data_IF_677661029595
#
_entry.id   IF_677661029595
#
_cell.length_a   1.000
_cell.length_b   1.000
_cell.length_c   1.000
_cell.angle_alpha   90.00
_cell.angle_beta   90.00
_cell.angle_gamma   90.00
#
_symmetry.space_group_name_H-M   'P 1'
#
loop_
_entity.id
_entity.type
_entity.pdbx_description
1 polymer ?
#
# COMPACT_ATOMS: atom_id res chain seq x y z
N UNK A 1 -12.37 -25.37 -9.32
CA UNK A 1 -12.01 -23.87 -8.57
C UNK A 1 -10.69 -23.31 -8.75
N UNK A 2 -9.83 -22.50 -9.33
CA UNK A 2 -8.54 -22.06 -9.12
C UNK A 2 -8.44 -21.39 -7.62
N UNK A 3 -7.15 -21.99 -7.10
CA UNK A 3 -6.98 -21.21 -5.83
C UNK A 3 -6.34 -20.39 -6.07
N UNK A 4 -6.61 -19.15 -5.26
CA UNK A 4 -5.97 -18.28 -5.69
C UNK A 4 -5.32 -17.83 -4.59
N UNK A 5 -3.98 -17.31 -4.31
CA UNK A 5 -2.70 -17.03 -3.18
C UNK A 5 -1.81 -15.93 -3.29
N UNK A 6 -2.01 -15.70 -2.04
CA UNK A 6 -0.94 -14.28 -2.22
C UNK A 6 0.02 -14.36 -2.48
N UNK A 7 0.68 -14.16 -3.27
CA UNK A 7 2.19 -14.38 -3.83
C UNK A 7 3.48 -13.14 -3.20
N UNK A 8 3.26 -12.11 -2.78
CA UNK A 8 2.91 -11.33 -1.81
C UNK A 8 2.15 -10.08 -1.48
N UNK A 9 3.05 -8.94 -0.08
CA UNK A 9 2.36 -7.91 0.11
C UNK A 9 3.33 -6.68 0.56
N UNK A 10 2.66 -5.96 0.39
CA UNK A 10 3.67 -4.38 0.98
C UNK A 10 2.62 -3.63 2.04
N UNK A 11 3.88 -2.89 2.70
CA UNK A 11 2.70 -1.89 3.56
C UNK A 11 3.36 -0.52 3.69
N UNK A 12 3.11 0.65 3.92
CA UNK A 12 3.83 1.81 3.93
C UNK A 12 2.50 2.93 4.75
N UNK A 13 2.97 3.14 5.82
CA UNK A 13 2.26 4.48 6.66
C UNK A 13 3.06 5.78 6.42
N UNK A 14 2.36 6.59 6.44
CA UNK A 14 2.86 8.13 6.41
C UNK A 14 3.19 8.49 7.42
N UNK A 15 4.55 9.34 7.23
CA UNK A 15 5.27 9.30 8.68
C UNK A 15 5.29 10.23 9.41
N UNK A 16 3.59 10.72 9.77
CA UNK A 16 3.43 11.04 10.42
C UNK A 16 2.57 10.75 11.25
N UNK A 17 2.54 10.90 12.72
CA UNK A 17 1.80 10.32 13.41
C UNK A 17 0.58 10.91 14.91
N UNK A 18 -0.48 10.59 14.89
CA UNK A 18 -1.06 11.85 15.91
C UNK A 18 -2.21 10.63 17.17
N UNK A 19 -1.63 11.00 18.03
CA UNK A 19 -2.37 10.33 19.35
C UNK A 19 -3.93 10.93 19.24
N UNK A 20 -4.69 9.92 18.95
CA UNK A 20 -6.21 9.96 19.68
C UNK A 20 -6.53 9.33 20.61
N UNK A 21 -6.91 9.62 21.52
CA UNK A 21 -6.95 9.22 22.57
C UNK A 21 -6.00 8.19 23.19
N UNK A 22 -6.35 6.88 23.26
CA UNK A 22 -5.03 5.81 24.11
C UNK A 22 -4.67 5.43 22.41
N UNK A 23 -5.08 5.61 20.87
CA UNK A 23 -4.20 5.43 20.32
C UNK A 23 -3.27 6.27 19.14
N UNK A 24 -2.72 5.43 18.23
CA UNK A 24 -1.77 6.27 17.34
C UNK A 24 -2.68 6.10 16.31
N UNK A 25 -2.31 6.72 15.37
CA UNK A 25 -3.27 7.23 13.84
C UNK A 25 -1.88 7.87 12.95
N UNK A 26 -1.38 6.83 11.73
CA UNK A 26 -0.98 7.80 10.70
C UNK A 26 -1.79 8.58 9.71
N UNK A 27 -1.03 9.78 9.50
CA UNK A 27 -1.89 10.89 8.68
C UNK A 27 -0.73 10.89 7.51
N UNK A 28 -1.04 11.69 6.68
CA UNK A 28 -0.36 12.20 5.34
C UNK A 28 -0.05 13.51 5.91
N UNK A 29 1.44 13.82 5.88
CA UNK A 29 1.60 15.20 5.99
C UNK A 29 1.93 16.20 4.44
N UNK A 30 2.13 17.49 4.73
CA UNK A 30 2.64 17.74 3.19
C UNK A 30 3.90 17.65 2.89
N UNK A 31 3.52 17.49 1.05
CA UNK A 31 4.46 16.46 0.30
C UNK A 31 4.44 15.02 -0.02
N UNK A 32 3.81 14.99 0.82
CA UNK A 32 2.98 13.10 1.17
C UNK A 32 1.49 12.88 -0.06
N UNK A 33 2.00 12.08 -0.79
CA UNK A 33 0.23 11.31 -1.42
C UNK A 33 -0.12 10.42 -0.90
N UNK A 34 -1.33 9.99 -0.95
CA UNK A 34 -1.81 8.61 -0.91
C UNK A 34 -1.07 7.69 -2.16
N UNK A 35 -1.12 8.53 -3.40
CA UNK A 35 -0.64 7.81 -4.46
C UNK A 35 0.64 7.27 -4.29
N UNK A 36 1.59 8.24 -4.10
CA UNK A 36 3.06 7.80 -3.34
C UNK A 36 2.97 6.63 -2.85
N UNK A 37 2.36 6.89 -1.73
CA UNK A 37 2.31 5.50 -0.41
C UNK A 37 2.02 4.44 -1.33
N UNK A 38 0.58 4.22 -2.10
CA UNK A 38 0.59 3.03 -2.88
C UNK A 38 1.69 2.60 -3.63
N UNK A 39 1.94 3.06 -4.50
CA UNK A 39 3.24 2.72 -5.06
C UNK A 39 4.32 2.07 -4.31
N UNK A 40 4.73 2.94 -3.60
CA UNK A 40 5.58 1.82 -2.39
C UNK A 40 5.07 0.95 -1.88
N UNK A 41 3.79 1.08 -1.43
CA UNK A 41 3.53 -0.94 -1.41
C UNK A 41 3.21 -1.49 -2.36
N UNK A 42 3.28 -1.34 -3.50
CA UNK A 42 2.98 -2.15 -4.31
C UNK A 42 4.40 -2.35 -4.65
N UNK A 43 5.80 -1.51 -5.28
CA UNK A 43 7.14 -1.91 -4.64
C UNK A 43 6.99 -2.55 -4.40
N UNK A 44 6.97 -2.88 -2.74
CA UNK A 44 7.38 -3.85 -1.52
C UNK A 44 6.77 -5.44 -2.07
N UNK A 45 5.28 -4.95 -2.58
CA UNK A 45 4.83 -6.23 -2.58
C UNK A 45 5.44 -6.86 -3.83
N UNK A 46 6.23 -6.49 -5.13
CA UNK A 46 6.20 -6.65 -5.92
C UNK A 46 7.50 -7.49 -5.79
N UNK A 47 8.45 -7.05 -5.00
CA UNK A 47 9.71 -7.37 -4.05
C UNK A 47 9.40 -8.72 -3.28
N UNK A 48 8.42 -9.09 -2.58
CA UNK A 48 8.70 -9.61 -2.13
C UNK A 48 7.15 -11.30 -2.72
N UNK A 49 7.41 -11.01 -3.41
CA UNK A 49 6.63 -11.78 -4.44
C UNK A 49 7.50 -12.31 -5.71
N UNK A 50 8.37 -11.92 -6.12
CA UNK A 50 9.41 -11.75 -6.76
C UNK A 50 8.54 -12.00 -8.13
N UNK A 51 7.83 -10.93 -8.76
CA UNK A 51 7.44 -10.78 -10.07
C UNK A 51 7.60 -9.09 -10.34
N UNK A 52 7.73 -9.27 -11.54
CA UNK A 52 7.66 -7.48 -12.37
C UNK A 52 6.28 -7.20 -12.52
N UNK A 53 6.72 -5.71 -12.32
CA UNK A 53 5.46 -4.75 -12.73
C UNK A 53 4.85 -5.06 -14.09
N UNK A 54 6.04 -5.71 -15.19
CA UNK A 54 5.54 -5.77 -16.04
C UNK A 54 4.35 -7.56 -16.82
N UNK A 55 4.81 -8.47 -14.95
CA UNK A 55 3.90 -9.24 -14.71
C UNK A 55 2.60 -9.43 -14.66
N UNK A 56 2.15 -8.22 -14.80
CA UNK A 56 0.95 -7.42 -14.11
C UNK A 56 0.19 -7.35 -15.21
N UNK A 57 -0.91 -8.12 -15.03
CA UNK A 57 -2.31 -8.07 -16.45
C UNK A 57 -3.41 -7.13 -15.78
N UNK A 58 -3.28 -6.83 -14.60
CA UNK A 58 -4.66 -5.93 -13.51
C UNK A 58 -4.17 -5.43 -12.28
N UNK A 59 -4.70 -4.41 -12.48
CA UNK A 59 -4.87 -3.21 -10.88
C UNK A 59 -5.98 -3.19 -10.48
N UNK A 60 -6.67 -3.54 -9.69
CA UNK A 60 -7.50 -2.78 -8.95
C UNK A 60 -7.16 -2.39 -7.82
N UNK A 61 -7.59 -1.11 -7.58
CA UNK A 61 -7.59 -0.21 -6.44
C UNK A 61 -8.48 0.05 -5.35
N UNK A 62 -8.59 -0.04 -4.54
CA UNK A 62 -9.71 0.31 -3.37
C UNK A 62 -9.39 1.33 -2.42
N UNK A 63 -9.90 2.59 -3.02
CA UNK A 63 -9.64 3.80 -2.15
C UNK A 63 -10.13 4.51 -1.57
N UNK A 64 -10.92 5.31 -0.40
CA UNK A 64 -11.64 5.75 -0.11
C UNK A 64 -11.18 7.09 0.13
N UNK A 65 -11.97 8.08 -0.87
CA UNK A 65 -11.05 9.69 -0.81
C UNK A 65 -12.60 10.34 -0.52
N UNK A 66 -11.95 10.98 0.57
CA UNK A 66 -12.48 11.80 1.28
C UNK A 66 -11.90 12.98 1.71
#
# INVERSE_FOLDING_TARGET
MRRIKFKGYGVVLPKNTVSFKDHIRYRISEGETQLQLAVAACEKALKNSNISINDIDCIVSASAVG
#
